data_IF_650083100432
#
_entry.id   IF_650083100432
#
_cell.length_a   1.000
_cell.length_b   1.000
_cell.length_c   1.000
_cell.angle_alpha   90.00
_cell.angle_beta   90.00
_cell.angle_gamma   90.00
#
_symmetry.space_group_name_H-M   'P 1'
#
loop_
_entity.id
_entity.type
_entity.pdbx_description
1 polymer ?
#
# COMPACT_ATOMS: atom_id res chain seq x y z
N UNK A 1 23.46 12.08 13.76
CA UNK A 1 22.64 12.87 12.29
C UNK A 1 21.38 11.40 12.70
N UNK A 2 20.35 11.59 13.08
CA UNK A 2 19.27 10.71 13.38
C UNK A 2 18.92 10.21 11.83
N UNK A 3 18.68 9.03 10.67
CA UNK A 3 18.00 9.16 9.92
C UNK A 3 16.68 8.65 10.22
N UNK A 4 16.09 9.79 9.48
CA UNK A 4 14.46 9.70 9.09
C UNK A 4 14.42 9.08 8.07
N UNK A 5 13.54 8.05 8.81
CA UNK A 5 12.64 6.93 7.46
C UNK A 5 11.79 7.69 7.41
N UNK A 6 11.01 7.09 5.92
CA UNK A 6 9.55 7.69 6.09
C UNK A 6 8.89 6.50 5.45
N UNK A 7 7.65 6.01 6.08
CA UNK A 7 6.90 4.93 5.27
C UNK A 7 5.62 5.55 4.18
N UNK A 8 5.74 4.43 3.25
CA UNK A 8 4.35 5.08 2.09
C UNK A 8 3.65 3.91 1.65
N UNK A 9 2.49 3.68 1.34
CA UNK A 9 2.12 2.20 1.39
C UNK A 9 1.95 2.68 -0.31
N UNK A 10 1.96 1.66 -1.24
CA UNK A 10 1.39 1.39 -2.82
C UNK A 10 0.37 0.37 -3.01
N UNK A 11 -0.74 0.18 -3.07
CA UNK A 11 -1.67 -0.56 -3.45
C UNK A 11 -1.99 -0.54 -5.12
N UNK A 12 -1.72 -1.87 -5.24
CA UNK A 12 -1.51 -2.03 -6.93
C UNK A 12 -3.27 -2.22 -7.00
N UNK A 13 -3.79 -1.73 -7.62
CA UNK A 13 -5.87 -2.40 -7.50
C UNK A 13 -5.17 -2.86 -8.93
N UNK A 14 -5.71 -4.76 -9.22
CA UNK A 14 -5.25 -5.39 -10.61
C UNK A 14 -6.94 -5.00 -11.10
N UNK A 15 -8.10 -4.46 -10.74
CA UNK A 15 -9.19 -4.71 -11.64
C UNK A 15 -9.27 -3.41 -12.42
N UNK A 16 -8.96 -2.56 -11.88
CA UNK A 16 -8.54 -1.19 -12.73
C UNK A 16 -7.32 -1.13 -13.31
N UNK A 17 -6.66 -1.60 -13.01
CA UNK A 17 -4.65 -1.37 -13.36
C UNK A 17 -4.58 0.02 -13.05
N UNK A 18 -4.41 0.18 -11.49
CA UNK A 18 -4.14 1.84 -11.37
C UNK A 18 -3.03 1.36 -9.88
N UNK A 19 -2.43 1.92 -9.71
CA UNK A 19 -1.65 2.22 -8.27
C UNK A 19 -2.42 3.39 -7.00
N UNK A 20 -2.63 3.05 -6.10
CA UNK A 20 -2.93 3.93 -5.12
C UNK A 20 -1.74 4.35 -4.05
N UNK A 21 -1.69 5.39 -4.37
CA UNK A 21 -0.20 6.01 -3.86
C UNK A 21 -0.24 6.53 -2.19
N UNK A 22 -0.18 6.32 -0.93
CA UNK A 22 0.21 6.87 0.45
C UNK A 22 1.05 7.78 0.78
N UNK A 23 0.44 8.46 0.92
CA UNK A 23 2.28 9.81 1.11
C UNK A 23 1.66 10.76 2.54
N UNK A 24 1.69 10.63 3.94
CA UNK A 24 1.79 10.77 5.34
C UNK A 24 2.22 12.40 5.21
N UNK A 25 3.02 13.02 4.78
CA UNK A 25 3.63 13.73 3.77
C UNK A 25 3.90 14.38 2.84
N UNK A 26 2.82 14.20 1.96
CA UNK A 26 2.68 14.73 0.06
C UNK A 26 2.72 16.19 0.45
N UNK A 27 2.54 16.98 1.52
CA UNK A 27 3.13 18.46 1.49
C UNK A 27 4.33 19.00 1.68
N UNK A 28 5.64 17.53 2.11
CA UNK A 28 6.51 17.87 2.52
C UNK A 28 7.62 18.36 1.25
N UNK A 29 8.42 18.98 1.23
CA UNK A 29 9.75 19.54 0.50
C UNK A 29 10.20 17.98 -0.16
N UNK A 30 10.06 16.90 -0.18
CA UNK A 30 10.85 15.48 -0.02
C UNK A 30 10.04 15.01 -0.32
N UNK A 31 8.03 15.03 -1.12
CA UNK A 31 7.35 14.74 -1.75
C UNK A 31 7.93 14.19 -3.36
N UNK A 32 8.85 15.03 -3.82
CA UNK A 32 9.05 14.55 -5.41
C UNK A 32 9.95 13.63 -5.34
N UNK A 33 10.99 12.90 -4.22
CA UNK A 33 11.71 12.07 -4.38
C UNK A 33 10.50 10.95 -4.09
N UNK A 34 9.48 10.98 -3.09
CA UNK A 34 8.73 9.83 -2.83
C UNK A 34 8.16 9.96 -4.41
N UNK A 35 7.85 10.60 -5.40
CA UNK A 35 6.92 10.46 -6.88
C UNK A 35 8.22 9.64 -7.12
N UNK A 36 9.14 10.22 -7.66
CA UNK A 36 10.00 9.55 -8.70
C UNK A 36 10.48 8.27 -8.04
N UNK A 37 10.42 7.68 -6.78
CA UNK A 37 10.17 5.98 -6.50
C UNK A 37 8.82 5.46 -6.78
N UNK A 38 8.03 5.83 -6.89
CA UNK A 38 6.82 5.08 -6.99
C UNK A 38 6.01 5.18 -8.37
N UNK A 39 7.08 6.53 -9.47
CA UNK A 39 7.01 6.41 -11.18
C UNK A 39 7.28 4.95 -11.70
N UNK A 40 8.70 4.60 -11.16
CA UNK A 40 9.37 3.41 -11.21
C UNK A 40 8.59 2.59 -11.45
N UNK A 41 8.00 2.16 -10.01
CA UNK A 41 6.97 1.32 -9.42
C UNK A 41 6.21 0.98 -10.65
N UNK A 42 5.27 2.02 -11.24
CA UNK A 42 4.51 2.07 -12.30
C UNK A 42 4.75 1.63 -13.30
N UNK A 43 5.57 1.45 -13.78
CA UNK A 43 6.24 1.04 -15.16
C UNK A 43 6.85 -0.56 -14.64
N UNK A 44 7.51 -0.57 -13.66
CA UNK A 44 8.07 -1.52 -13.45
C UNK A 44 6.76 -3.36 -13.27
N UNK A 45 6.38 -3.09 -12.67
CA UNK A 45 4.72 -3.37 -11.91
C UNK A 45 4.39 -4.27 -12.97
N UNK A 46 3.63 -3.77 -14.56
CA UNK A 46 3.31 -4.42 -15.18
C UNK A 46 4.12 -5.07 -15.89
N UNK A 47 5.39 -4.54 -16.49
CA UNK A 47 6.47 -5.42 -17.05
C UNK A 47 6.57 -6.51 -16.31
N UNK A 48 7.01 -6.44 -15.05
CA UNK A 48 7.43 -7.89 -14.55
C UNK A 48 6.01 -8.66 -14.38
N UNK A 49 4.81 -8.29 -13.97
CA UNK A 49 4.31 -9.43 -14.00
C UNK A 49 3.83 -10.10 -15.30
N UNK A 50 3.47 -8.96 -16.62
CA UNK A 50 3.68 -9.70 -18.06
C UNK A 50 4.88 -10.67 -18.20
N UNK A 51 6.18 -10.22 -17.87
CA UNK A 51 7.32 -11.02 -17.85
C UNK A 51 7.53 -12.61 -17.46
N UNK A 52 6.38 -12.34 -15.74
CA UNK A 52 6.29 -14.00 -15.20
C UNK A 52 5.03 -14.82 -15.70
N UNK A 53 4.57 -13.92 -16.75
CA UNK A 53 2.87 -15.00 -17.56
C UNK A 53 2.04 -14.91 -16.49
N UNK A 54 2.37 -13.95 -15.51
CA UNK A 54 0.95 -14.04 -14.52
C UNK A 54 -0.42 -14.16 -14.97
N UNK A 55 -0.34 -12.76 -15.99
CA UNK A 55 -1.81 -12.89 -16.13
C UNK A 55 -2.25 -13.71 -16.99
N UNK A 56 -1.14 -14.56 -17.80
CA UNK A 56 -1.85 -15.75 -18.46
C UNK A 56 -2.35 -17.02 -17.20
N UNK A 57 -2.10 -16.65 -16.23
CA UNK A 57 -2.27 -18.29 -15.49
C UNK A 57 -3.76 -17.61 -13.98
N UNK A 58 -4.01 -16.15 -14.27
CA UNK A 58 -5.32 -15.93 -13.74
C UNK A 58 -6.48 -15.95 -13.91
N UNK A 59 -7.09 -16.83 -14.12
CA UNK A 59 -8.79 -17.37 -14.54
C UNK A 59 -9.48 -16.58 -13.77
N UNK A 60 -9.02 -15.90 -12.80
CA UNK A 60 -9.88 -15.21 -12.29
C UNK A 60 -10.73 -13.63 -12.27
N UNK A 61 -9.20 -13.19 -13.08
CA UNK A 61 -9.53 -11.95 -13.65
C UNK A 61 -10.39 -11.98 -15.16
N UNK A 62 -11.17 -10.96 -15.01
CA UNK A 62 -12.15 -10.86 -16.38
C UNK A 62 -11.57 -10.36 -17.55
N UNK A 63 -10.77 -10.36 -18.21
CA UNK A 63 -9.92 -9.87 -19.33
C UNK A 63 -10.92 -9.40 -20.64
N UNK A 64 -11.73 -9.68 -20.69
CA UNK A 64 -12.95 -9.52 -21.79
C UNK A 64 -13.63 -8.34 -21.42
N UNK A 65 -14.22 -8.50 -20.56
CA UNK A 65 -15.52 -7.28 -19.78
C UNK A 65 -15.01 -6.42 -19.03
N UNK A 66 -14.00 -5.83 -18.29
CA UNK A 66 -13.19 -5.18 -17.53
C UNK A 66 -12.76 -4.20 -18.50
N UNK A 67 -13.13 -3.01 -18.11
CA UNK A 67 -12.87 -1.97 -19.16
C UNK A 67 -11.19 -1.26 -18.79
N UNK A 68 -10.64 -1.68 -17.65
CA UNK A 68 -9.04 -1.39 -17.75
C UNK A 68 -8.44 -2.24 -18.72
N UNK A 69 -8.60 -3.42 -19.05
CA UNK A 69 -8.20 -4.61 -19.68
C UNK A 69 -8.09 -4.55 -21.33
N UNK A 70 -9.48 -3.77 -21.58
CA UNK A 70 -10.04 -3.59 -23.09
C UNK A 70 -9.31 -2.41 -23.54
N UNK A 71 -9.10 -1.27 -22.52
CA UNK A 71 -8.51 0.10 -23.08
C UNK A 71 -7.07 0.10 -22.93
N UNK A 72 -6.55 -0.59 -22.07
CA UNK A 72 -4.68 -0.63 -22.02
C UNK A 72 -4.13 -2.03 -22.19
N UNK A 73 -3.09 -2.28 -22.61
CA UNK A 73 -2.49 -3.24 -22.49
C UNK A 73 -1.43 -3.56 -21.33
N UNK A 74 -1.66 -4.95 -21.08
CA UNK A 74 -1.01 -5.02 -19.77
C UNK A 74 0.42 -4.90 -19.23
N UNK A 75 1.09 -4.09 -20.37
CA UNK A 75 2.65 -3.60 -19.95
C UNK A 75 2.37 -2.37 -19.55
N UNK A 76 1.23 -1.77 -20.23
CA UNK A 76 1.62 0.06 -20.06
C UNK A 76 1.52 0.38 -18.65
N UNK A 77 2.19 1.68 -18.49
CA UNK A 77 2.56 1.94 -17.34
C UNK A 77 1.19 2.14 -16.72
N UNK A 78 0.83 2.03 -14.81
CA UNK A 78 -0.08 2.25 -14.34
C UNK A 78 -0.18 3.92 -14.04
N UNK A 79 -1.64 4.10 -13.54
CA UNK A 79 -2.03 5.32 -13.52
C UNK A 79 -1.62 5.05 -11.89
N UNK A 80 -1.21 6.76 -11.21
CA UNK A 80 -1.10 6.21 -10.03
C UNK A 80 -2.17 7.88 -9.75
N UNK A 81 -2.80 7.20 -8.26
CA UNK A 81 -3.59 8.03 -7.58
C UNK A 81 -3.08 8.16 -6.50
N UNK A 82 -2.48 9.63 -5.80
CA UNK A 82 -2.31 10.20 -4.75
C UNK A 82 -3.45 10.44 -3.73
N UNK A 83 -3.43 10.03 -2.46
CA UNK A 83 -4.83 9.59 -1.42
C UNK A 83 -4.30 10.42 -0.66
N UNK A 84 -4.49 12.15 -0.34
CA UNK A 84 -3.88 12.67 0.50
C UNK A 84 -4.65 12.39 1.68
N UNK A 85 -4.26 12.36 2.93
CA UNK A 85 -4.33 12.60 4.38
C UNK A 85 -3.17 12.59 5.10
N UNK A 86 -3.45 14.00 5.50
CA UNK A 86 -2.00 14.56 6.07
C UNK A 86 -2.49 14.38 7.44
N UNK A 87 -1.07 13.35 8.04
CA UNK A 87 -1.21 13.15 9.75
C UNK A 87 0.30 13.64 10.01
N UNK A 88 0.69 14.71 10.54
CA UNK A 88 1.81 15.14 10.38
C UNK A 88 2.93 15.06 11.54
N UNK A 89 2.62 13.14 12.27
CA UNK A 89 3.61 13.01 12.95
C UNK A 89 4.39 11.40 13.25
N UNK A 90 3.52 10.80 12.63
CA UNK A 90 3.72 9.62 12.55
C UNK A 90 3.45 8.26 11.16
N UNK A 91 4.73 8.19 10.05
CA UNK A 91 4.15 7.64 9.02
C UNK A 91 3.87 6.25 9.18
N UNK A 92 4.70 5.40 10.49
CA UNK A 92 3.98 4.11 10.23
C UNK A 92 2.81 4.09 11.11
N UNK A 93 2.14 4.43 11.99
CA UNK A 93 0.80 4.84 12.03
C UNK A 93 0.06 4.75 11.24
N UNK A 94 0.25 5.91 9.92
CA UNK A 94 -0.54 6.22 9.37
C UNK A 94 -0.58 4.83 8.29
N UNK A 95 0.43 4.62 8.26
CA UNK A 95 0.59 3.13 7.08
C UNK A 95 0.12 1.76 7.69
N UNK A 96 0.06 1.55 8.61
CA UNK A 96 -0.52 0.66 9.62
C UNK A 96 -2.64 0.82 9.44
N UNK A 97 -2.69 2.40 9.53
CA UNK A 97 -4.51 2.68 9.17
C UNK A 97 -5.10 2.16 7.79
N UNK A 98 -4.33 2.77 6.80
CA UNK A 98 -4.39 2.50 5.87
C UNK A 98 -4.14 0.94 5.26
N UNK A 99 -2.96 0.25 5.36
CA UNK A 99 -3.28 -1.29 5.61
C UNK A 99 -4.25 -1.95 5.72
N UNK A 100 -5.24 -1.46 7.20
CA UNK A 100 -6.48 -1.95 7.33
C UNK A 100 -7.66 -1.79 6.58
N UNK A 101 -7.77 -0.18 6.31
CA UNK A 101 -9.12 0.11 5.80
C UNK A 101 -8.75 -0.62 3.82
N UNK A 102 -7.54 -0.79 3.47
CA UNK A 102 -7.65 -1.34 2.53
C UNK A 102 -8.00 -2.90 2.43
N UNK A 103 -7.71 -3.44 3.82
CA UNK A 103 -7.78 -5.07 3.79
C UNK A 103 -9.77 -4.94 4.06
N UNK A 104 -10.00 -4.08 4.40
CA UNK A 104 -12.12 -3.93 4.19
C UNK A 104 -11.96 -3.53 2.83
N UNK A 105 -11.28 -3.51 2.20
CA UNK A 105 -11.56 -2.98 0.73
C UNK A 105 -11.78 -1.63 0.39
N UNK A 106 -11.87 -0.62 1.39
CA UNK A 106 -11.57 0.52 1.59
C UNK A 106 -10.54 1.34 1.27
N UNK A 107 -10.98 2.63 0.17
CA UNK A 107 -9.13 3.56 -0.43
C UNK A 107 -8.86 4.30 0.05
N UNK A 108 -9.79 4.98 1.37
CA UNK A 108 -10.05 5.64 2.14
C UNK A 108 -10.02 6.15 3.40
N UNK A 109 -9.09 6.55 4.09
CA UNK A 109 -9.75 6.76 5.27
C UNK A 109 -10.53 7.79 5.60
N UNK A 110 -11.43 7.98 6.75
CA UNK A 110 -11.90 9.21 7.27
C UNK A 110 -11.24 10.15 7.85
N UNK A 111 -11.55 12.03 7.75
CA UNK A 111 -10.50 12.53 8.94
C UNK A 111 -10.60 12.05 10.20
N UNK A 112 -11.51 12.14 10.17
CA UNK A 112 -12.08 11.88 11.82
C UNK A 112 -11.40 10.45 12.72
N UNK A 113 -10.93 9.56 12.10
CA UNK A 113 -10.27 8.43 12.23
C UNK A 113 -9.50 8.24 12.36
N UNK A 114 -8.57 9.38 11.48
CA UNK A 114 -7.02 9.69 11.81
C UNK A 114 -7.00 10.63 12.95
N UNK A 115 -7.58 11.31 13.43
CA UNK A 115 -7.60 12.41 14.71
C UNK A 115 -7.14 12.05 15.94
N UNK A 116 -7.24 10.90 15.96
CA UNK A 116 -6.34 10.55 17.58
C UNK A 116 -5.51 8.98 17.01
N UNK A 117 -4.18 9.60 16.66
CA UNK A 117 -3.16 9.09 16.73
C UNK A 117 -2.89 8.00 17.65
N UNK A 118 -2.81 8.92 18.85
CA UNK A 118 -2.46 7.99 20.03
C UNK A 118 -3.32 6.83 20.58
N UNK A 119 -4.19 7.01 20.21
CA UNK A 119 -5.13 5.39 20.47
C UNK A 119 -4.83 4.52 19.75
N UNK A 120 -4.67 4.96 18.20
CA UNK A 120 -4.20 4.11 16.99
C UNK A 120 -2.77 3.01 17.05
N UNK A 121 -1.79 4.36 18.09
CA UNK A 121 -0.74 3.91 18.17
C UNK A 121 -0.69 2.71 19.13
N UNK A 122 -1.87 3.11 20.89
CA UNK A 122 -2.13 2.44 21.60
C UNK A 122 -2.46 1.02 21.08
N UNK A 123 -3.52 1.09 19.99
CA UNK A 123 -4.26 -0.64 19.60
C UNK A 123 -3.14 -0.85 18.87
N UNK A 124 -2.56 -0.87 17.68
CA UNK A 124 -1.63 -1.53 17.41
C UNK A 124 -0.37 -1.94 17.48
N UNK A 125 0.19 -1.18 18.56
CA UNK A 125 0.65 -1.73 19.98
C UNK A 125 0.25 -2.94 20.87
N UNK A 126 -0.52 -2.78 21.04
CA UNK A 126 -1.33 -3.83 21.95
C UNK A 126 -1.41 -5.26 20.59
N UNK A 127 -2.16 -5.03 19.65
CA UNK A 127 -2.00 -5.78 18.63
C UNK A 127 -1.13 -6.95 18.40
N UNK A 128 0.02 -6.24 17.87
CA UNK A 128 1.88 -6.48 17.91
C UNK A 128 2.15 -7.23 19.43
N UNK A 129 2.36 -6.82 19.84
CA UNK A 129 1.94 -7.40 21.44
C UNK A 129 1.71 -8.75 21.45
N UNK A 130 0.44 -8.59 21.57
CA UNK A 130 -0.28 -9.88 21.59
C UNK A 130 -0.13 -11.15 20.28
N UNK A 131 0.05 -10.80 19.41
CA UNK A 131 0.77 -11.24 17.91
C UNK A 131 2.04 -11.97 18.29
N UNK A 132 3.04 -10.86 18.72
CA UNK A 132 4.21 -11.58 19.03
C UNK A 132 4.18 -12.72 20.10
N UNK A 133 3.30 -12.07 21.62
CA UNK A 133 3.47 -13.52 22.53
C UNK A 133 2.45 -14.55 21.91
N UNK A 134 1.25 -14.41 21.39
CA UNK A 134 1.44 -15.87 20.47
C UNK A 134 1.55 -16.38 19.72
N UNK A 135 2.55 -15.87 18.96
CA UNK A 135 3.65 -16.50 18.17
C UNK A 135 4.58 -17.32 18.70
N UNK A 136 5.55 -16.54 20.14
CA UNK A 136 6.24 -17.48 20.74
C UNK A 136 5.22 -18.21 21.52
N UNK A 137 4.31 -18.18 21.66
CA UNK A 137 3.93 -19.15 22.70
C UNK A 137 3.37 -20.91 21.71
N UNK A 138 3.54 -20.36 20.79
CA UNK A 138 2.73 -21.55 19.64
C UNK A 138 4.31 -22.63 18.93
N UNK A 139 5.00 -21.91 19.02
CA UNK A 139 6.72 -22.18 18.84
C UNK A 139 6.79 -22.05 17.26
N UNK A 140 5.58 -20.94 16.37
CA UNK A 140 5.51 -20.47 14.93
C UNK A 140 7.01 -19.99 14.64
N UNK A 141 7.76 -21.10 13.82
CA UNK A 141 8.99 -20.39 13.48
C UNK A 141 8.46 -19.66 12.03
N UNK A 142 8.85 -18.32 11.63
CA UNK A 142 8.59 -17.95 10.49
C UNK A 142 9.31 -18.84 9.24
N UNK A 143 8.64 -18.96 8.22
CA UNK A 143 9.48 -19.42 7.07
C UNK A 143 9.76 -17.89 6.86
N UNK A 144 11.23 -18.43 6.82
CA UNK A 144 12.55 -17.28 6.49
C UNK A 144 12.34 -16.94 5.30
N UNK A 145 12.71 -15.65 4.50
CA UNK A 145 12.76 -15.69 2.85
C UNK A 145 14.26 -16.46 2.41
#
# INVERSE_FOLDING_TARGET
IVEKFHWVLVVFDIVDMQLYAYDSMVSSRNHPIVESCVDKFSVIIPLYLSCTGFYGKRKDINFKNTKAYIEKAVTNPLNIQWIVGEIPHDCGVFVAAFAEYVSLGELSIPAEDLSDIDQHCRRYGALLWDYARKKQEHGAISESE
#
